data_IF_219964306991
#
_entry.id   IF_219964306991
#
_cell.length_a   1.000
_cell.length_b   1.000
_cell.length_c   1.000
_cell.angle_alpha   90.00
_cell.angle_beta   90.00
_cell.angle_gamma   90.00
#
_symmetry.space_group_name_H-M   'P 1'
#
loop_
_entity.id
_entity.type
_entity.pdbx_description
1 polymer ?
#
# COMPACT_ATOMS: atom_id res chain seq x y z
N UNK A 1 22.59 -16.62 -14.08
CA UNK A 1 22.51 -14.51 -14.27
C UNK A 1 21.10 -14.11 -12.99
N UNK A 2 20.88 -13.13 -11.92
CA UNK A 2 19.90 -12.38 -11.34
C UNK A 2 19.21 -12.12 -12.39
N UNK A 3 18.27 -12.51 -11.85
CA UNK A 3 16.63 -11.70 -12.62
C UNK A 3 17.10 -9.95 -13.13
N UNK A 4 17.26 -9.26 -12.05
CA UNK A 4 17.52 -8.01 -11.86
C UNK A 4 18.78 -7.17 -12.49
N UNK A 5 19.93 -7.88 -12.98
CA UNK A 5 20.74 -7.92 -14.03
C UNK A 5 20.29 -7.18 -15.22
N UNK A 6 19.03 -7.01 -15.70
CA UNK A 6 18.34 -6.70 -16.44
C UNK A 6 18.04 -5.66 -16.47
N UNK A 7 17.78 -4.77 -15.33
CA UNK A 7 16.69 -3.59 -14.82
C UNK A 7 17.86 -2.70 -15.78
N UNK A 8 17.52 -2.09 -17.10
CA UNK A 8 17.95 -0.69 -17.27
C UNK A 8 17.95 0.97 -16.62
N UNK A 9 18.87 1.08 -16.31
CA UNK A 9 18.44 2.81 -15.35
C UNK A 9 17.93 3.84 -16.74
N UNK A 10 16.75 4.23 -16.58
CA UNK A 10 16.25 5.38 -17.21
C UNK A 10 16.49 6.38 -16.80
N UNK A 11 17.50 7.94 -17.21
CA UNK A 11 17.03 8.89 -16.87
C UNK A 11 15.80 9.96 -17.40
N UNK A 12 15.38 10.16 -16.25
CA UNK A 12 14.37 10.79 -15.91
C UNK A 12 14.60 12.35 -15.26
N UNK A 13 14.14 13.35 -15.56
CA UNK A 13 14.77 14.88 -15.01
C UNK A 13 13.07 14.97 -13.67
N UNK A 14 12.52 13.68 -13.25
CA UNK A 14 11.80 13.75 -12.54
C UNK A 14 12.29 13.73 -11.21
N UNK A 15 12.68 14.72 -10.31
CA UNK A 15 12.57 14.45 -8.77
C UNK A 15 12.21 14.03 -7.77
N UNK A 16 12.40 12.55 -7.32
CA UNK A 16 12.25 11.57 -6.50
C UNK A 16 12.40 11.92 -5.24
N UNK A 17 11.72 11.35 -4.23
CA UNK A 17 11.71 11.52 -2.90
C UNK A 17 10.92 12.90 -2.13
N UNK A 18 10.40 13.95 -3.23
CA UNK A 18 9.83 15.20 -3.02
C UNK A 18 8.70 15.19 -3.68
N UNK A 19 8.10 14.10 -3.78
CA UNK A 19 6.80 14.27 -4.88
C UNK A 19 5.15 14.21 -3.85
N UNK A 20 4.54 15.02 -3.97
CA UNK A 20 3.08 14.46 -3.41
C UNK A 20 1.87 13.96 -4.29
N UNK A 21 1.69 13.14 -3.94
CA UNK A 21 0.41 12.40 -4.69
C UNK A 21 -0.40 13.08 -4.95
N UNK A 22 -1.38 13.86 -4.80
CA UNK A 22 -2.51 15.17 -5.64
C UNK A 22 -1.71 15.44 -6.78
N UNK A 23 -0.11 16.37 -6.68
CA UNK A 23 0.23 16.68 -7.43
C UNK A 23 0.37 16.02 -8.48
N UNK A 24 1.07 14.17 -8.50
CA UNK A 24 1.84 13.78 -9.17
C UNK A 24 0.60 13.20 -9.81
N UNK A 25 -0.48 13.12 -9.50
CA UNK A 25 -1.91 12.69 -10.62
C UNK A 25 -2.11 13.77 -11.38
N UNK A 26 -2.24 15.27 -11.34
CA UNK A 26 -2.69 15.63 -11.71
C UNK A 26 -1.30 16.38 -12.87
N UNK A 27 -0.22 16.40 -12.56
CA UNK A 27 1.18 16.37 -13.89
C UNK A 27 0.79 15.18 -15.25
N UNK A 28 0.79 14.01 -14.38
CA UNK A 28 0.55 12.65 -15.08
C UNK A 28 -0.99 13.08 -15.96
N UNK A 29 -1.78 13.33 -15.46
CA UNK A 29 -3.26 13.43 -16.14
C UNK A 29 -3.11 14.71 -17.47
N UNK A 30 -2.07 15.53 -16.81
CA UNK A 30 -1.72 16.67 -18.15
C UNK A 30 -0.33 16.33 -18.84
N UNK A 31 0.35 15.34 -18.29
CA UNK A 31 1.50 15.20 -19.33
C UNK A 31 0.99 14.31 -20.20
N UNK A 32 0.80 12.86 -19.79
CA UNK A 32 0.44 11.43 -20.45
C UNK A 32 -0.85 11.03 -19.41
N UNK A 33 -2.03 11.52 -20.37
CA UNK A 33 -3.09 11.58 -19.71
C UNK A 33 -3.67 9.78 -20.01
N UNK A 34 -3.27 9.15 -20.75
CA UNK A 34 -3.81 7.75 -21.94
C UNK A 34 -3.29 6.96 -20.81
N UNK A 35 -2.02 6.99 -19.56
CA UNK A 35 -1.56 6.09 -18.75
C UNK A 35 -2.43 5.75 -18.11
N UNK A 36 -2.32 4.17 -18.07
CA UNK A 36 -3.54 3.43 -17.11
C UNK A 36 -2.72 3.48 -15.87
N UNK A 37 -3.50 3.95 -15.01
CA UNK A 37 -3.06 4.01 -13.38
C UNK A 37 -3.78 2.84 -12.67
N UNK A 38 -5.19 2.66 -12.62
CA UNK A 38 -5.52 1.57 -12.22
C UNK A 38 -6.77 0.33 -13.26
N UNK A 39 -7.22 -0.76 -12.76
CA UNK A 39 -7.64 -1.41 -13.58
C UNK A 39 -8.91 -2.42 -12.53
N UNK A 40 -10.41 -2.68 -13.29
CA UNK A 40 -10.71 -3.49 -12.06
C UNK A 40 -11.75 -4.53 -13.24
N UNK A 41 -12.31 -5.40 -12.79
CA UNK A 41 -13.06 -6.51 -13.86
C UNK A 41 -14.33 -5.74 -13.91
N UNK A 42 -14.64 -6.19 -15.42
CA UNK A 42 -16.28 -5.24 -15.63
C UNK A 42 -17.42 -6.03 -14.67
N UNK A 43 -17.06 -6.94 -14.40
CA UNK A 43 -18.40 -7.64 -13.68
C UNK A 43 -17.79 -8.76 -12.90
N UNK A 44 -18.71 -9.29 -11.88
CA UNK A 44 -17.92 -10.10 -10.89
C UNK A 44 -19.42 -10.92 -10.72
N UNK A 45 -19.07 -12.19 -11.05
CA UNK A 45 -17.82 -12.49 -11.37
C UNK A 45 -17.66 -12.42 -12.96
N UNK A 46 -16.42 -12.35 -13.37
CA UNK A 46 -16.53 -11.56 -14.75
C UNK A 46 -15.48 -12.94 -15.43
N UNK A 47 -16.78 -13.47 -16.25
CA UNK A 47 -16.43 -14.70 -17.17
C UNK A 47 -16.08 -14.13 -18.42
N UNK A 48 -15.98 -13.21 -19.19
CA UNK A 48 -15.58 -12.58 -20.07
C UNK A 48 -14.38 -12.16 -19.97
N UNK A 49 -13.76 -12.29 -19.03
CA UNK A 49 -12.25 -11.80 -18.64
C UNK A 49 -11.92 -9.88 -18.99
N UNK A 50 -12.80 -9.69 -19.10
CA UNK A 50 -12.48 -8.08 -19.54
C UNK A 50 -12.81 -7.03 -18.06
N UNK A 51 -11.85 -6.05 -18.38
CA UNK A 51 -11.34 -5.14 -17.49
C UNK A 51 -11.41 -3.74 -17.87
N UNK A 52 -11.50 -2.61 -17.03
CA UNK A 52 -12.16 -1.34 -16.83
C UNK A 52 -10.76 -1.27 -16.83
N UNK A 53 -10.07 -0.05 -17.31
CA UNK A 53 -8.80 0.39 -17.47
C UNK A 53 -9.25 2.23 -17.23
N UNK A 54 -8.89 2.43 -16.01
CA UNK A 54 -8.57 3.81 -15.64
C UNK A 54 -7.61 4.39 -16.07
N UNK A 55 -7.55 5.25 -16.88
CA UNK A 55 -6.89 6.39 -17.38
C UNK A 55 -6.08 7.27 -15.97
N UNK A 56 -5.38 8.21 -15.78
CA UNK A 56 -4.61 9.29 -15.40
C UNK A 56 -6.04 10.45 -15.79
N UNK A 57 -6.14 10.32 -16.65
CA UNK A 57 -6.91 11.93 -17.18
C UNK A 57 -8.36 11.26 -16.58
N UNK A 58 -9.06 10.43 -16.74
CA UNK A 58 -10.26 9.92 -15.97
C UNK A 58 -9.93 9.77 -14.04
N UNK A 59 -9.06 8.93 -14.08
CA UNK A 59 -8.83 9.69 -12.57
C UNK A 59 -8.78 10.72 -11.87
N UNK A 60 -7.99 11.42 -12.49
CA UNK A 60 -7.60 12.73 -11.93
C UNK A 60 -9.42 13.83 -12.26
N UNK A 61 -10.02 13.63 -13.20
CA UNK A 61 -11.01 14.41 -13.14
C UNK A 61 -12.26 13.61 -12.00
N UNK A 62 -12.04 12.15 -11.86
CA UNK A 62 -12.61 11.40 -10.82
C UNK A 62 -12.45 12.25 -9.29
N UNK A 63 -11.42 12.52 -9.02
CA UNK A 63 -10.66 13.47 -7.61
C UNK A 63 -11.30 14.47 -7.82
N UNK A 64 -11.18 15.04 -9.05
CA UNK A 64 -11.57 16.82 -8.86
C UNK A 64 -13.46 16.80 -9.35
N UNK A 65 -14.39 15.85 -9.53
CA UNK A 65 -15.56 15.55 -8.92
C UNK A 65 -15.86 15.34 -7.28
N UNK A 66 -14.74 14.19 -7.10
CA UNK A 66 -15.30 14.04 -5.42
C UNK A 66 -14.51 15.12 -4.53
N UNK A 67 -13.68 16.26 -5.24
CA UNK A 67 -12.76 16.67 -4.04
C UNK A 67 -14.09 18.44 -4.05
N UNK A 68 -14.60 18.80 -5.72
CA UNK A 68 -15.50 19.69 -5.74
C UNK A 68 -16.79 19.03 -4.94
N UNK A 69 -17.35 17.75 -4.96
CA UNK A 69 -17.87 16.94 -3.98
C UNK A 69 -18.45 17.52 -2.42
N UNK A 70 -16.95 17.30 -1.82
CA UNK A 70 -16.67 17.52 -0.63
C UNK A 70 -16.31 18.79 -0.42
N UNK A 71 -16.53 19.51 -1.20
CA UNK A 71 -16.14 21.16 -0.80
C UNK A 71 -17.62 21.59 -0.38
N UNK A 72 -18.60 20.95 -1.35
CA UNK A 72 -19.97 21.61 -1.13
C UNK A 72 -20.98 21.19 -0.02
N UNK A 73 -20.38 19.64 0.25
CA UNK A 73 -21.09 19.08 1.08
C UNK A 73 -20.83 19.16 2.71
N UNK A 74 -19.13 19.25 2.86
CA UNK A 74 -18.40 19.38 4.23
C UNK A 74 -17.51 20.82 4.58
N UNK A 75 -17.29 21.08 2.99
CA UNK A 75 -16.41 22.45 3.28
C UNK A 75 -14.83 21.37 2.70
N UNK A 76 -14.35 22.83 2.87
CA UNK A 76 -12.24 22.24 3.06
C UNK A 76 -12.09 22.99 4.52
N UNK A 77 -10.99 22.37 4.64
CA UNK A 77 -10.50 22.02 5.48
C UNK A 77 -9.26 22.71 5.89
N UNK A 78 -8.26 23.47 7.02
CA UNK A 78 -7.39 24.60 7.16
C UNK A 78 -6.41 23.73 8.43
N UNK A 79 -7.86 22.40 8.87
CA UNK A 79 -7.06 21.98 10.31
C UNK A 79 -6.76 20.31 10.32
N UNK A 80 -6.92 20.04 9.32
CA UNK A 80 -7.04 18.33 8.83
C UNK A 80 -8.18 16.93 9.50
N UNK A 81 -9.08 18.10 9.67
CA UNK A 81 -10.43 17.02 9.99
C UNK A 81 -10.51 15.70 9.31
N UNK A 82 -10.72 14.88 10.17
CA UNK A 82 -10.40 13.48 10.16
C UNK A 82 -11.98 13.05 9.39
N UNK A 83 -11.73 12.22 8.39
CA UNK A 83 -12.87 12.01 7.22
C UNK A 83 -12.64 10.48 7.35
N UNK A 84 -14.43 9.69 7.84
CA UNK A 84 -14.11 8.12 7.57
C UNK A 84 -14.44 8.15 6.20
N UNK A 85 -14.25 7.16 5.53
CA UNK A 85 -14.37 6.33 4.63
C UNK A 85 -15.06 4.85 4.74
N UNK A 86 -16.43 4.79 4.47
CA UNK A 86 -17.15 3.31 4.09
C UNK A 86 -17.61 2.97 3.00
N UNK A 87 -17.15 2.38 2.36
CA UNK A 87 -17.49 1.72 1.34
C UNK A 87 -17.02 0.29 0.30
N UNK A 88 -17.61 -0.17 -0.97
CA UNK A 88 -17.43 -0.83 -1.64
C UNK A 88 -15.56 -1.16 -1.96
N UNK A 89 -15.32 -2.13 -2.00
CA UNK A 89 -13.86 -2.39 -2.44
C UNK A 89 -13.35 -2.16 -3.51
N UNK A 90 -13.45 -1.10 -4.24
CA UNK A 90 -13.26 -0.48 -5.73
C UNK A 90 -12.36 0.70 -5.69
N UNK A 91 -11.63 0.90 -6.77
CA UNK A 91 -11.13 2.54 -6.65
C UNK A 91 -11.13 3.97 -6.15
N UNK A 92 -12.29 3.98 -6.00
CA UNK A 92 -13.17 4.85 -4.49
C UNK A 92 -12.69 5.73 -3.51
N UNK A 93 -11.68 4.32 -3.34
CA UNK A 93 -10.58 4.81 -2.07
C UNK A 93 -9.57 4.99 -2.28
N UNK A 94 -9.31 4.93 -3.41
CA UNK A 94 -8.02 6.05 -4.44
C UNK A 94 -8.41 7.55 -4.39
N UNK A 95 -9.42 7.35 -5.12
CA UNK A 95 -10.20 8.37 -5.52
C UNK A 95 -10.39 9.60 -4.32
N UNK A 96 -10.78 8.99 -3.38
CA UNK A 96 -11.32 9.23 -1.96
C UNK A 96 -9.96 9.85 -0.93
N UNK A 97 -9.01 9.23 -1.22
CA UNK A 97 -8.03 9.57 -0.58
C UNK A 97 -7.30 10.97 -1.00
N UNK A 98 -7.17 10.32 -2.38
CA UNK A 98 -6.45 11.86 -3.14
C UNK A 98 -7.17 13.44 -2.80
N UNK A 99 -8.71 13.04 -3.14
CA UNK A 99 -10.03 14.11 -3.09
C UNK A 99 -9.62 14.88 -1.60
N UNK A 100 -9.75 13.70 -0.77
CA UNK A 100 -9.63 14.63 0.71
C UNK A 100 -8.22 15.53 0.76
N UNK A 101 -7.28 14.98 0.43
CA UNK A 101 -5.79 15.34 0.48
C UNK A 101 -5.99 16.73 0.14
N UNK A 102 -6.70 16.77 -1.07
CA UNK A 102 -6.91 18.08 -1.95
C UNK A 102 -7.70 19.40 -1.07
N UNK A 103 -8.61 19.03 -0.92
CA UNK A 103 -9.74 19.32 0.52
C UNK A 103 -9.42 19.26 1.26
N UNK A 104 -7.89 19.37 2.42
CA UNK A 104 -7.17 19.63 3.34
C UNK A 104 -7.99 18.82 4.68
N UNK A 105 -8.35 17.48 4.08
CA UNK A 105 -8.90 17.23 5.36
C UNK A 105 -7.37 15.49 5.37
N UNK A 106 -7.70 14.41 6.54
CA UNK A 106 -6.95 13.39 5.84
C UNK A 106 -8.12 12.49 6.64
N UNK A 107 -8.12 11.25 5.30
CA UNK A 107 -8.77 9.67 5.35
C UNK A 107 -8.46 9.15 6.64
N UNK A 108 -9.50 8.42 6.88
CA UNK A 108 -9.37 7.51 8.27
C UNK A 108 -10.43 6.29 7.32
N UNK A 109 -9.62 5.26 7.05
CA UNK A 109 -9.72 4.05 6.49
C UNK A 109 -9.71 3.02 7.70
N UNK A 110 -11.04 2.67 7.68
CA UNK A 110 -11.22 1.46 8.98
C UNK A 110 -11.57 0.46 7.91
N UNK A 111 -11.27 -1.02 8.55
CA UNK A 111 -11.93 -2.39 7.59
C UNK A 111 -13.17 -2.38 7.97
N UNK A 112 -13.97 -2.69 7.58
CA UNK A 112 -15.25 -3.16 7.63
C UNK A 112 -15.95 -3.99 8.41
N UNK A 113 -14.72 -5.06 8.80
CA UNK A 113 -14.60 -6.28 9.48
C UNK A 113 -14.46 -5.58 11.27
N UNK A 114 -14.06 -4.75 10.97
CA UNK A 114 -14.37 -3.88 12.47
C UNK A 114 -15.55 -4.28 13.66
N UNK A 115 -15.55 -4.24 14.88
CA UNK A 115 -16.82 -4.23 15.49
C UNK A 115 -17.66 -3.20 15.16
N UNK A 116 -18.68 -2.60 16.04
CA UNK A 116 -19.07 -1.35 16.10
C UNK A 116 -18.31 -0.71 17.11
N UNK A 117 -17.70 -1.27 18.56
CA UNK A 117 -17.18 -0.65 18.97
C UNK A 117 -15.83 -0.54 18.91
N UNK A 118 -15.08 -1.23 17.71
CA UNK A 118 -13.93 -1.12 17.32
C UNK A 118 -14.12 0.17 16.67
N UNK A 119 -15.17 0.22 15.41
CA UNK A 119 -14.82 1.53 14.58
C UNK A 119 -15.29 2.86 15.67
N UNK A 120 -16.46 2.66 16.59
CA UNK A 120 -16.61 4.09 17.73
C UNK A 120 -15.11 4.71 18.72
N UNK A 121 -14.19 3.15 19.06
CA UNK A 121 -13.01 3.32 19.18
C UNK A 121 -12.11 4.32 18.27
N UNK A 122 -11.67 3.80 17.16
CA UNK A 122 -10.96 4.70 16.15
C UNK A 122 -11.79 6.27 15.92
N UNK A 123 -13.04 6.06 15.72
CA UNK A 123 -13.38 7.28 16.12
C UNK A 123 -13.33 8.52 16.86
N UNK A 124 -13.36 7.78 18.10
CA UNK A 124 -13.27 8.79 19.40
C UNK A 124 -11.47 8.93 19.30
N UNK A 125 -10.88 7.75 18.89
CA UNK A 125 -9.58 8.49 19.26
C UNK A 125 -8.28 9.17 18.02
N UNK A 126 -9.53 9.38 16.63
CA UNK A 126 -8.87 10.20 16.04
C UNK A 126 -9.58 11.47 15.57
N UNK A 127 -10.64 11.75 16.49
CA UNK A 127 -11.87 13.00 16.30
C UNK A 127 -12.62 13.13 15.32
N UNK A 128 -12.66 11.78 15.04
CA UNK A 128 -13.59 11.85 13.40
C UNK A 128 -15.23 12.53 14.10
N UNK A 129 -15.64 13.28 12.95
CA UNK A 129 -16.86 13.68 12.80
C UNK A 129 -18.00 13.13 11.45
N UNK A 130 -17.07 13.21 10.42
CA UNK A 130 -18.04 13.17 9.05
C UNK A 130 -17.43 11.69 8.87
N UNK A 131 -18.72 10.89 8.17
CA UNK A 131 -18.34 9.53 7.64
C UNK A 131 -19.10 9.78 5.99
N UNK A 132 -17.75 9.76 5.21
CA UNK A 132 -18.31 9.11 3.91
C UNK A 132 -18.86 8.03 3.62
N UNK A 133 -19.87 7.34 2.48
CA UNK A 133 -19.89 5.95 2.65
C UNK A 133 -20.90 6.13 1.04
N UNK A 134 -20.28 4.90 -0.02
CA UNK A 134 -21.28 4.52 -0.91
C UNK A 134 -22.70 3.80 -0.21
N UNK A 135 -23.61 4.03 -1.59
CA UNK A 135 -24.86 3.77 -1.49
C UNK A 135 -24.81 1.92 -1.28
N UNK A 136 -25.96 1.79 -0.58
CA UNK A 136 -26.21 0.25 -0.42
C UNK A 136 -25.05 -0.12 0.45
N UNK A 137 -24.01 0.15 0.80
CA UNK A 137 -23.52 -0.10 1.98
C UNK A 137 -23.59 0.44 3.47
N UNK A 138 -23.69 -1.01 4.23
CA UNK A 138 -24.76 -0.58 5.46
C UNK A 138 -23.74 -0.19 6.18
N UNK A 139 -24.45 1.53 6.69
CA UNK A 139 -23.35 1.87 7.65
C UNK A 139 -24.21 2.63 8.95
N UNK A 140 -25.66 1.52 9.35
CA UNK A 140 -26.83 2.17 9.78
C UNK A 140 -26.08 1.58 11.43
N UNK A 141 -25.83 0.30 11.47
CA UNK A 141 -25.11 0.20 13.29
C UNK A 141 -24.07 1.24 13.47
N UNK A 142 -23.43 1.39 12.94
CA UNK A 142 -22.59 2.88 12.99
C UNK A 142 -23.15 4.00 13.49
N UNK A 143 -23.91 4.66 12.57
CA UNK A 143 -24.84 5.78 12.79
C UNK A 143 -25.50 5.40 14.35
N UNK A 144 -26.08 4.42 14.65
CA UNK A 144 -26.59 4.76 15.86
C UNK A 144 -25.95 4.91 16.42
N UNK A 145 -24.68 4.03 17.04
CA UNK A 145 -23.69 4.04 17.99
C UNK A 145 -22.76 5.01 18.21
N UNK A 146 -22.92 6.09 17.02
CA UNK A 146 -21.58 7.37 16.74
C UNK A 146 -22.14 8.28 16.05
N UNK A 147 -22.20 9.12 16.90
CA UNK A 147 -23.16 10.37 16.03
C UNK A 147 -21.70 11.01 15.14
N UNK A 148 -22.07 10.92 13.96
CA UNK A 148 -21.59 11.63 13.29
C UNK A 148 -22.49 12.19 11.59
N UNK A 149 -21.38 13.16 11.24
CA UNK A 149 -22.01 13.80 9.73
C UNK A 149 -22.26 12.67 9.15
N UNK A 150 -23.14 12.07 8.30
CA UNK A 150 -23.02 11.09 7.13
C UNK A 150 -23.46 11.83 5.65
N UNK A 151 -22.55 11.70 4.83
CA UNK A 151 -22.78 12.03 3.35
C UNK A 151 -22.27 10.76 2.30
N UNK A 152 -23.37 10.30 1.28
CA UNK A 152 -23.23 9.20 0.71
C UNK A 152 -22.81 9.68 -0.61
N UNK A 153 -21.51 9.38 -0.94
CA UNK A 153 -20.46 9.79 -2.17
C UNK A 153 -21.32 9.59 -3.46
N UNK A 154 -21.05 9.97 -4.62
CA UNK A 154 -21.69 9.62 -6.01
C UNK A 154 -21.06 8.44 -6.33
N UNK A 155 -21.86 7.68 -7.21
CA UNK A 155 -21.73 6.80 -7.84
C UNK A 155 -20.51 6.69 -8.63
N UNK A 156 -20.35 5.25 -8.48
CA UNK A 156 -18.62 5.11 -9.85
C UNK A 156 -18.83 5.31 -11.16
N UNK A 157 -19.92 4.80 -11.46
CA UNK A 157 -19.82 5.00 -12.89
C UNK A 157 -20.31 7.22 -13.24
N UNK A 158 -20.73 7.29 -12.09
CA UNK A 158 -20.94 8.75 -12.48
C UNK A 158 -19.15 9.96 -12.48
N UNK A 159 -18.54 8.64 -11.65
CA UNK A 159 -17.22 9.58 -11.16
C UNK A 159 -16.19 8.77 -12.19
N UNK A 160 -16.20 8.22 -12.83
CA UNK A 160 -15.90 7.45 -14.04
C UNK A 160 -16.07 8.06 -15.74
N UNK A 161 -17.23 8.86 -15.61
CA UNK A 161 -17.65 9.15 -16.67
C UNK A 161 -16.88 10.33 -17.47
N UNK A 162 -16.18 10.11 -18.53
CA UNK A 162 -15.25 11.39 -19.08
C UNK A 162 -16.26 12.31 -19.98
N UNK A 163 -17.35 11.66 -20.19
CA UNK A 163 -17.96 13.03 -20.97
C UNK A 163 -18.66 13.95 -19.87
N UNK A 164 -18.89 13.57 -18.63
CA UNK A 164 -18.86 14.83 -17.92
C UNK A 164 -17.60 15.29 -17.11
N UNK A 165 -17.19 16.21 -17.54
CA UNK A 165 -15.96 16.64 -17.32
C UNK A 165 -16.02 17.50 -16.26
N UNK A 166 -15.30 18.00 -14.98
CA UNK A 166 -15.55 18.71 -13.80
C UNK A 166 -14.56 20.09 -14.41
N UNK A 167 -14.46 20.95 -13.30
CA UNK A 167 -13.59 22.25 -13.10
C UNK A 167 -11.80 21.43 -12.32
N UNK A 168 -11.04 21.77 -12.46
CA UNK A 168 -10.08 21.74 -11.96
C UNK A 168 -10.02 21.95 -10.64
N UNK A 169 -9.58 20.79 -9.69
CA UNK A 169 -9.28 20.86 -8.33
C UNK A 169 -7.76 21.22 -7.83
N UNK A 170 -7.37 21.80 -7.95
CA UNK A 170 -5.53 21.94 -7.80
C UNK A 170 -5.00 21.92 -6.30
N UNK A 171 -3.95 21.46 -6.45
CA UNK A 171 -3.31 21.19 -5.25
C UNK A 171 -2.44 21.90 -5.29
N UNK A 172 -1.53 23.32 -4.78
CA UNK A 172 -0.82 24.14 -4.87
C UNK A 172 0.48 24.26 -3.88
N UNK A 173 0.36 23.28 -3.14
CA UNK A 173 1.41 23.20 -1.76
C UNK A 173 2.62 22.46 -2.60
N UNK A 174 3.52 23.17 -2.47
CA UNK A 174 4.54 22.29 -2.46
C UNK A 174 5.02 21.29 -1.48
N UNK A 175 6.10 20.33 -1.65
CA UNK A 175 6.16 18.57 -0.71
C UNK A 175 6.94 19.67 0.68
N UNK A 176 8.17 20.66 0.85
CA UNK A 176 7.93 21.05 1.89
C UNK A 176 6.85 21.80 2.68
N UNK A 177 6.37 22.75 1.74
CA UNK A 177 5.04 22.71 2.77
C UNK A 177 3.66 22.13 3.12
N UNK A 178 3.64 20.83 2.02
CA UNK A 178 3.04 19.93 2.96
C UNK A 178 3.50 18.45 3.30
N UNK A 179 5.00 18.49 3.80
CA UNK A 179 4.87 17.07 4.12
C UNK A 179 5.11 16.51 5.26
N UNK A 180 5.11 17.43 6.39
CA UNK A 180 4.56 16.96 7.38
C UNK A 180 2.91 16.76 7.84
N UNK A 181 2.66 17.81 6.60
CA UNK A 181 0.33 17.85 7.30
C UNK A 181 0.08 16.02 6.89
N UNK A 182 -0.58 15.91 7.95
CA UNK A 182 -1.38 14.53 7.92
C UNK A 182 -2.21 14.46 7.01
N UNK A 183 -2.42 13.22 6.03
CA UNK A 183 -3.34 13.03 4.92
C UNK A 183 -4.07 12.00 5.33
N UNK A 184 -3.81 10.58 5.86
CA UNK A 184 -4.81 9.44 6.14
C UNK A 184 -4.48 9.16 7.49
N UNK A 185 -5.20 8.35 8.46
CA UNK A 185 -5.11 7.49 9.49
C UNK A 185 -5.26 6.17 9.37
N UNK A 186 -4.37 4.91 9.43
CA UNK A 186 -4.16 3.72 9.28
C UNK A 186 -4.60 3.16 10.59
N UNK A 187 -5.44 2.13 10.96
CA UNK A 187 -5.46 1.09 12.07
C UNK A 187 -4.27 0.08 12.38
N UNK A 188 -3.75 -0.02 13.46
CA UNK A 188 -2.97 -1.57 14.26
C UNK A 188 -4.28 -2.03 14.65
N UNK A 189 -4.28 -3.48 14.87
CA UNK A 189 -5.40 -4.16 16.09
C UNK A 189 -4.14 -3.60 17.11
N UNK A 190 -4.89 -3.19 18.51
CA UNK A 190 -4.22 -3.52 19.82
C UNK A 190 -3.95 -4.24 20.62
N UNK A 191 -2.95 -4.21 21.14
CA UNK A 191 -2.11 -5.13 22.19
C UNK A 191 -3.83 -5.58 23.18
N UNK A 192 -4.75 -4.77 23.00
CA UNK A 192 -6.03 -5.10 24.37
C UNK A 192 -7.19 -5.12 23.40
N UNK A 193 -6.95 -5.63 22.38
CA UNK A 193 -7.88 -6.22 21.24
C UNK A 193 -8.71 -4.97 20.29
N UNK A 194 -8.66 -3.40 21.04
CA UNK A 194 -8.92 -2.57 20.60
C UNK A 194 -8.34 -1.78 19.65
N UNK A 195 -8.77 -1.45 18.45
CA UNK A 195 -7.46 -0.58 17.17
C UNK A 195 -7.08 0.46 17.67
N UNK A 196 -5.82 0.91 17.22
CA UNK A 196 -5.34 1.93 17.75
C UNK A 196 -5.11 2.57 16.13
N UNK A 197 -5.26 3.83 15.99
CA UNK A 197 -4.94 4.88 15.29
C UNK A 197 -3.56 5.35 15.06
N UNK A 198 -2.65 4.88 13.74
CA UNK A 198 -1.34 5.62 13.10
C UNK A 198 -1.67 6.82 12.20
N UNK A 199 -1.19 7.81 12.60
CA UNK A 199 -1.32 8.92 11.60
C UNK A 199 -0.48 9.05 10.59
N UNK A 200 -0.66 8.99 9.13
CA UNK A 200 0.26 9.20 8.10
C UNK A 200 0.38 10.70 7.58
N UNK A 201 1.60 11.59 7.73
CA UNK A 201 1.89 12.17 6.90
C UNK A 201 2.28 12.08 5.41
N UNK A 202 2.17 13.23 4.57
CA UNK A 202 2.36 13.13 2.91
C UNK A 202 3.79 12.71 2.99
N UNK A 203 4.68 13.11 4.15
CA UNK A 203 6.88 12.67 3.90
C UNK A 203 6.36 10.90 3.75
N UNK A 204 5.79 10.38 5.21
CA UNK A 204 5.32 8.83 5.05
C UNK A 204 5.13 8.23 4.20
N UNK A 205 4.38 8.99 3.02
CA UNK A 205 3.92 8.18 2.26
C UNK A 205 4.70 8.84 0.81
N UNK A 206 5.67 9.77 0.98
CA UNK A 206 6.74 9.70 -0.08
C UNK A 206 7.70 8.84 0.08
N UNK A 207 7.59 7.84 0.99
CA UNK A 207 8.68 7.16 1.38
C UNK A 207 8.90 6.46 0.37
N UNK A 208 7.91 5.55 -0.59
CA UNK A 208 7.81 5.06 -1.58
C UNK A 208 8.62 5.67 -2.90
N UNK A 209 8.69 6.96 -2.78
CA UNK A 209 9.16 7.99 -3.79
C UNK A 209 10.14 8.11 -3.65
N UNK A 210 11.06 8.26 -2.17
CA UNK A 210 12.68 8.59 -2.04
C UNK A 210 13.14 6.99 -2.35
N UNK A 211 12.54 5.67 -2.07
CA UNK A 211 13.03 4.81 -2.67
C UNK A 211 13.52 4.43 -3.89
N UNK A 212 13.31 5.47 -4.72
CA UNK A 212 13.37 5.49 -6.56
C UNK A 212 15.00 5.96 -6.38
N UNK A 213 15.35 6.77 -5.21
CA UNK A 213 16.68 7.57 -5.44
C UNK A 213 17.40 6.46 -4.72
N UNK A 214 17.56 5.29 -4.10
CA UNK A 214 18.10 4.57 -2.96
C UNK A 214 18.82 3.68 -4.22
N UNK A 215 20.49 3.70 -3.42
CA UNK A 215 21.18 3.08 -4.68
C UNK A 215 21.00 1.65 -4.31
N UNK A 216 21.49 0.61 -5.41
CA UNK A 216 21.67 -0.72 -4.89
C UNK A 216 22.90 -0.73 -4.07
N UNK A 217 22.14 -2.22 -3.47
CA UNK A 217 22.95 -2.81 -1.65
C UNK A 217 23.91 -3.91 -2.39
N UNK A 218 25.00 -3.82 -2.38
CA UNK A 218 25.51 -5.57 -2.52
C UNK A 218 25.23 -5.80 -3.84
N UNK A 219 25.32 -4.84 -4.86
CA UNK A 219 24.55 -5.38 -6.12
C UNK A 219 23.16 -5.64 -6.43
N UNK A 220 22.60 -5.87 -5.25
CA UNK A 220 20.82 -6.19 -5.42
C UNK A 220 20.34 -4.88 -5.34
N UNK A 221 19.33 -4.79 -6.40
CA UNK A 221 18.45 -3.45 -6.61
C UNK A 221 17.50 -3.47 -5.07
N UNK A 222 17.47 -2.32 -4.91
CA UNK A 222 16.23 -2.09 -4.06
C UNK A 222 15.01 -2.09 -4.47
N UNK A 223 13.80 -3.58 -3.55
CA UNK A 223 12.62 -3.68 -3.53
C UNK A 223 11.28 -2.59 -3.59
N UNK A 224 11.00 -1.63 -2.82
CA UNK A 224 10.32 -0.74 -3.18
C UNK A 224 10.71 0.46 -4.03
N UNK A 225 12.42 0.79 -4.70
CA UNK A 225 12.46 1.48 -5.78
C UNK A 225 12.97 0.63 -7.13
N UNK A 226 13.86 0.07 -7.48
CA UNK A 226 14.24 -0.57 -8.78
C UNK A 226 13.07 -1.79 -9.12
N UNK A 227 13.25 -2.55 -8.09
CA UNK A 227 12.50 -4.13 -8.53
C UNK A 227 11.06 -3.32 -8.76
N UNK A 228 10.30 -3.00 -7.62
CA UNK A 228 9.08 -3.30 -8.23
C UNK A 228 8.73 -1.92 -8.99
N UNK A 229 9.10 -0.91 -9.16
CA UNK A 229 8.96 -0.06 -10.09
C UNK A 229 8.98 0.00 -11.65
N UNK A 230 10.44 -0.35 -11.55
CA UNK A 230 11.12 -0.16 -12.87
C UNK A 230 10.99 -1.88 -13.33
N UNK A 231 10.63 -2.46 -13.23
CA UNK A 231 10.50 -3.86 -13.79
C UNK A 231 8.95 -4.13 -14.06
N UNK A 232 7.94 -3.69 -13.12
CA UNK A 232 6.45 -4.21 -13.88
C UNK A 232 5.84 -2.73 -14.46
N UNK A 233 4.77 -3.41 -15.65
CA UNK A 233 3.86 -2.32 -15.96
C UNK A 233 2.65 -2.33 -15.57
N UNK A 234 2.04 -3.36 -15.17
CA UNK A 234 0.84 -4.24 -14.81
C UNK A 234 0.90 -5.05 -13.51
N UNK A 235 0.44 -4.54 -12.41
CA UNK A 235 0.40 -5.58 -11.33
C UNK A 235 -0.78 -5.77 -10.63
N UNK A 236 -0.89 -7.02 -9.86
CA UNK A 236 -2.44 -7.84 -9.26
C UNK A 236 -1.90 -7.06 -7.85
N UNK A 237 -2.90 -6.59 -7.36
CA UNK A 237 -3.09 -6.46 -5.84
C UNK A 237 -4.08 -7.42 -5.07
N UNK A 238 -3.48 -8.28 -4.92
CA UNK A 238 -4.44 -9.46 -4.00
C UNK A 238 -5.15 -8.92 -2.58
N UNK A 239 -4.10 -7.82 -2.07
CA UNK A 239 -4.29 -7.16 -0.72
C UNK A 239 -5.46 -6.32 -0.75
N UNK A 240 -6.29 -6.59 0.44
CA UNK A 240 -7.54 -5.63 0.94
C UNK A 240 -7.18 -3.86 0.82
N UNK A 241 -8.07 -3.12 0.30
CA UNK A 241 -7.86 -1.84 -0.12
C UNK A 241 -8.09 -0.97 0.76
N UNK A 242 -8.83 -1.53 2.17
CA UNK A 242 -8.98 -1.08 3.53
C UNK A 242 -7.81 -1.30 4.44
N UNK A 243 -7.12 -1.97 4.09
CA UNK A 243 -5.85 -2.31 4.81
C UNK A 243 -4.85 -0.94 3.86
N UNK A 244 -3.73 -0.76 4.86
CA UNK A 244 -2.40 -0.19 4.51
C UNK A 244 -1.98 -1.00 3.17
N UNK A 245 -1.01 -2.19 3.56
CA UNK A 245 -0.83 -2.81 2.46
C UNK A 245 -0.86 -2.90 1.33
N UNK A 246 -2.63 -2.92 1.19
CA UNK A 246 -3.29 -2.76 -0.26
C UNK A 246 -3.60 -1.27 -0.88
N UNK A 247 -3.79 -0.76 0.02
CA UNK A 247 -3.90 1.23 -0.46
C UNK A 247 -2.66 2.16 -0.72
N UNK A 248 -1.68 1.61 0.05
CA UNK A 248 -0.36 2.24 -0.15
C UNK A 248 0.45 1.70 -1.16
N UNK A 249 0.38 0.67 -1.47
CA UNK A 249 1.01 0.04 -2.36
C UNK A 249 0.81 -0.29 -3.85
N UNK A 250 -0.68 0.10 -3.61
CA UNK A 250 -1.34 0.58 -5.49
C UNK A 250 -1.38 2.43 -5.73
N UNK A 251 -0.88 2.80 -4.38
CA UNK A 251 -1.77 4.03 -4.97
C UNK A 251 -0.15 4.98 -4.94
N UNK A 252 1.17 4.05 -4.20
CA UNK A 252 2.68 4.74 -4.57
C UNK A 252 2.96 4.12 -5.90
N UNK A 253 2.81 3.42 -6.40
CA UNK A 253 3.09 2.36 -7.40
C UNK A 253 2.17 2.71 -8.71
N UNK A 254 0.89 3.23 -8.59
CA UNK A 254 0.44 3.97 -9.54
C UNK A 254 1.12 5.24 -10.06
N UNK A 255 1.59 6.32 -9.02
CA UNK A 255 1.77 7.50 -8.84
C UNK A 255 3.70 7.80 -9.20
N UNK A 256 3.63 6.75 -8.52
CA UNK A 256 5.36 7.09 -8.09
C UNK A 256 6.28 6.29 -9.41
N UNK A 257 5.58 4.90 -9.13
CA UNK A 257 6.02 3.43 -10.11
C UNK A 257 6.08 3.23 -11.68
N UNK A 258 5.10 4.10 -12.18
CA UNK A 258 4.33 4.02 -13.18
C UNK A 258 3.79 2.64 -13.20
N UNK A 259 3.38 2.28 -12.74
CA UNK A 259 2.98 0.63 -13.05
C UNK A 259 1.35 0.49 -12.76
N UNK A 260 0.41 0.05 -13.39
CA UNK A 260 -0.75 0.06 -13.40
C UNK A 260 -1.43 -1.08 -12.65
N UNK A 261 -2.43 -0.77 -11.55
CA UNK A 261 -2.78 -1.55 -10.67
C UNK A 261 -4.01 -2.50 -11.01
N UNK A 262 -3.85 -3.74 -11.44
CA UNK A 262 -5.10 -4.50 -11.20
C UNK A 262 -5.70 -4.73 -10.18
N UNK A 263 -6.81 -4.58 -9.91
CA UNK A 263 -7.27 -4.81 -8.53
C UNK A 263 -8.75 -5.56 -8.79
N UNK A 264 -8.80 -6.66 -7.72
CA UNK A 264 -9.23 -7.95 -7.51
C UNK A 264 -10.78 -7.61 -7.54
N UNK A 265 -11.88 -8.69 -7.54
CA UNK A 265 -13.45 -8.35 -7.69
C UNK A 265 -13.36 -7.89 -5.70
N UNK A 266 -14.57 -7.64 -5.21
CA UNK A 266 -14.83 -7.25 -3.88
C UNK A 266 -14.70 -8.19 -2.90
N UNK A 267 -14.12 -8.61 -2.05
CA UNK A 267 -14.00 -9.80 -0.88
C UNK A 267 -12.49 -10.30 -0.87
N UNK A 268 -12.08 -10.88 -0.53
CA UNK A 268 -11.01 -11.91 0.16
C UNK A 268 -10.54 -12.73 -1.38
N UNK A 269 -9.09 -12.45 -1.50
CA UNK A 269 -8.44 -12.77 -2.84
C UNK A 269 -8.13 -14.47 -2.67
N UNK A 270 -8.96 -15.17 -3.46
CA UNK A 270 -8.44 -16.54 -3.49
C UNK A 270 -7.81 -17.01 -4.78
N UNK A 271 -6.93 -18.58 -4.95
CA UNK A 271 -6.45 -18.91 -6.06
C UNK A 271 -7.19 -18.58 -7.32
N UNK A 272 -8.38 -19.00 -7.29
CA UNK A 272 -9.25 -18.97 -8.21
C UNK A 272 -9.35 -17.43 -8.97
N UNK A 273 -8.93 -16.61 -8.09
CA UNK A 273 -9.04 -15.32 -8.13
C UNK A 273 -8.10 -14.73 -8.63
N UNK A 274 -6.50 -15.09 -8.54
CA UNK A 274 -5.48 -15.09 -9.10
C UNK A 274 -5.47 -15.90 -10.17
N UNK A 275 -5.95 -16.92 -10.86
CA UNK A 275 -6.33 -17.99 -11.75
C UNK A 275 -6.67 -17.31 -12.63
N UNK A 276 -7.66 -16.30 -12.27
CA UNK A 276 -8.35 -15.85 -13.94
C UNK A 276 -7.37 -14.11 -13.64
N UNK A 277 -6.95 -13.69 -13.36
CA UNK A 277 -6.54 -12.43 -13.39
C UNK A 277 -5.32 -13.03 -14.25
N UNK A 278 -4.88 -14.02 -13.97
CA UNK A 278 -3.40 -14.40 -14.41
C UNK A 278 -3.93 -14.84 -15.74
N UNK A 279 -5.30 -14.93 -16.57
CA UNK A 279 -5.62 -15.44 -17.85
C UNK A 279 -5.79 -14.36 -18.34
N UNK A 280 -6.91 -13.08 -17.82
CA UNK A 280 -7.29 -12.58 -18.23
C UNK A 280 -6.86 -10.54 -18.45
N UNK A 281 -5.73 -10.06 -16.83
CA UNK A 281 -5.83 -9.46 -16.87
C UNK A 281 -4.05 -8.49 -17.29
N UNK A 282 -3.42 -9.28 -18.00
CA UNK A 282 -2.26 -8.86 -18.89
C UNK A 282 -1.34 -8.60 -17.65
N UNK A 283 -1.25 -9.26 -16.64
CA UNK A 283 -0.07 -8.85 -15.25
C UNK A 283 1.15 -9.52 -15.87
N UNK A 284 1.95 -8.29 -15.16
CA UNK A 284 3.52 -8.73 -15.43
C UNK A 284 3.94 -9.36 -13.64
N UNK A 285 3.72 -8.77 -12.97
CA UNK A 285 3.86 -9.44 -11.56
C UNK A 285 2.13 -9.06 -10.78
N UNK A 286 2.44 -10.19 -9.26
CA UNK A 286 1.57 -9.57 -8.36
C UNK A 286 2.11 -8.99 -7.10
N UNK A 287 1.05 -8.87 -5.89
CA UNK A 287 1.27 -8.97 -4.60
C UNK A 287 0.54 -9.47 -3.72
N UNK A 288 0.65 -10.14 -3.26
CA UNK A 288 -0.29 -10.80 -2.72
C UNK A 288 -0.36 -10.81 -1.27
N UNK A 289 -1.26 -11.08 -0.42
CA UNK A 289 -1.58 -11.98 1.30
C UNK A 289 -0.85 -13.28 0.73
N UNK A 290 -0.63 -14.34 1.50
CA UNK A 290 -0.31 -15.58 1.92
C UNK A 290 -1.34 -16.36 1.32
N UNK A 291 -2.40 -16.27 1.94
CA UNK A 291 -3.23 -17.37 1.52
C UNK A 291 -3.59 -17.41 0.04
N UNK A 292 -3.83 -16.78 -0.72
CA UNK A 292 -4.12 -17.00 -2.46
C UNK A 292 -2.42 -17.81 -2.56
N UNK A 293 -1.57 -17.40 -2.13
CA UNK A 293 -0.40 -18.09 -2.87
C UNK A 293 -0.44 -19.66 -1.96
N UNK A 294 -0.60 -20.31 -0.93
CA UNK A 294 -0.75 -21.47 -0.54
C UNK A 294 -1.73 -22.20 -1.38
N UNK A 295 -2.78 -21.82 -1.46
CA UNK A 295 -3.65 -22.63 -2.54
C UNK A 295 -3.06 -22.77 -3.88
N UNK A 296 -2.55 -21.58 -4.06
CA UNK A 296 -1.88 -21.65 -5.38
C UNK A 296 -0.52 -23.09 -5.41
N UNK A 297 0.26 -23.09 -4.87
CA UNK A 297 1.09 -24.07 -4.24
C UNK A 297 0.89 -25.12 -4.70
N UNK A 298 -0.39 -25.48 -4.78
CA UNK A 298 -0.80 -26.93 -4.59
C UNK A 298 -1.72 -27.05 -6.07
N UNK A 299 -1.72 -26.36 -7.27
CA UNK A 299 -2.33 -26.34 -8.08
C UNK A 299 -1.08 -25.82 -9.39
N UNK A 300 -1.11 -27.11 -10.00
CA UNK A 300 -0.15 -26.92 -11.44
C UNK A 300 -0.91 -25.83 -12.25
N UNK A 301 -1.90 -25.66 -12.51
CA UNK A 301 -2.64 -24.99 -13.38
C UNK A 301 -2.22 -23.25 -13.32
N UNK A 302 -1.85 -23.32 -11.97
CA UNK A 302 -1.83 -21.62 -11.19
C UNK A 302 0.14 -21.61 -11.48
N UNK A 303 0.62 -22.69 -11.18
CA UNK A 303 1.88 -22.64 -11.00
C UNK A 303 2.32 -22.36 -12.40
N UNK A 304 2.04 -23.07 -13.36
CA UNK A 304 2.49 -22.43 -14.73
C UNK A 304 2.42 -21.72 -15.05
N UNK A 305 1.28 -20.66 -14.93
CA UNK A 305 0.69 -19.62 -14.60
C UNK A 305 1.45 -18.41 -14.02
N UNK A 306 2.16 -18.63 -12.83
CA UNK A 306 2.85 -17.30 -12.00
C UNK A 306 4.35 -17.69 -12.79
N UNK A 307 5.01 -18.63 -13.26
CA UNK A 307 6.15 -18.91 -13.86
C UNK A 307 6.34 -17.98 -15.10
N UNK A 308 4.97 -17.00 -15.63
CA UNK A 308 4.99 -16.01 -16.46
C UNK A 308 5.24 -14.45 -16.09
N UNK A 309 5.06 -14.40 -14.79
CA UNK A 309 5.21 -13.16 -14.03
C UNK A 309 6.78 -12.87 -13.89
N UNK A 310 7.57 -11.35 -13.66
CA UNK A 310 8.66 -11.10 -13.33
C UNK A 310 9.20 -11.58 -12.03
N UNK A 311 7.73 -11.49 -11.25
CA UNK A 311 7.94 -11.61 -9.96
C UNK A 311 6.55 -11.49 -9.30
N UNK A 312 7.07 -12.22 -7.90
CA UNK A 312 5.61 -11.83 -6.82
C UNK A 312 6.04 -11.72 -5.59
N UNK A 313 5.43 -10.75 -4.72
CA UNK A 313 5.97 -10.30 -3.87
C UNK A 313 4.94 -10.78 -2.78
N UNK A 314 5.02 -10.87 -1.71
CA UNK A 314 4.10 -11.16 -0.21
C UNK A 314 4.16 -10.49 0.40
N UNK A 315 3.46 -10.10 1.49
CA UNK A 315 3.32 -9.14 2.87
C UNK A 315 1.85 -9.92 3.42
N UNK A 316 1.85 -9.55 5.24
CA UNK A 316 1.13 -9.64 6.12
C UNK A 316 0.94 -11.28 6.80
N UNK A 317 1.80 -11.73 6.26
CA UNK A 317 1.38 -13.30 7.04
C UNK A 317 3.18 -14.13 6.45
N UNK A 318 3.41 -14.88 6.94
CA UNK A 318 3.99 -16.33 7.17
C UNK A 318 3.98 -17.35 5.58
N UNK A 319 4.23 -17.85 4.91
CA UNK A 319 4.20 -18.67 3.67
C UNK A 319 4.59 -19.71 4.21
N UNK A 320 3.97 -20.85 4.02
CA UNK A 320 4.61 -22.15 4.38
C UNK A 320 6.26 -22.58 3.68
N UNK A 321 7.29 -23.20 4.03
CA UNK A 321 8.12 -23.36 3.33
C UNK A 321 7.85 -24.46 2.05
N UNK A 322 6.85 -25.00 2.15
CA UNK A 322 6.32 -26.07 0.64
C UNK A 322 5.92 -24.92 -0.08
N UNK A 323 5.22 -24.77 -0.05
CA UNK A 323 4.53 -23.13 -0.47
C UNK A 323 5.88 -22.34 -1.47
N UNK A 324 6.10 -21.65 -0.54
CA UNK A 324 7.33 -20.64 -0.92
C UNK A 324 8.46 -21.46 -1.73
N UNK A 325 9.35 -22.53 -1.51
CA UNK A 325 9.65 -23.62 -2.21
C UNK A 325 9.24 -24.10 -3.43
N UNK A 326 7.85 -24.26 -3.87
CA UNK A 326 7.16 -24.72 -4.50
C UNK A 326 7.16 -23.40 -5.87
N UNK A 327 7.18 -22.22 -5.13
CA UNK A 327 6.81 -20.82 -5.91
C UNK A 327 7.98 -19.96 -6.91
N UNK A 328 9.19 -20.34 -5.50
CA UNK A 328 10.13 -19.70 -5.70
C UNK A 328 11.01 -20.12 -7.08
N UNK A 329 11.15 -21.56 -7.37
CA UNK A 329 11.57 -22.55 -8.56
C UNK A 329 10.99 -22.08 -9.74
N UNK A 330 9.42 -21.04 -9.43
CA UNK A 330 8.76 -21.36 -11.16
C UNK A 330 8.98 -19.51 -11.25
N UNK A 331 9.07 -18.64 -10.58
CA UNK A 331 8.75 -17.27 -10.52
C UNK A 331 9.84 -16.92 -9.15
N UNK A 332 10.55 -15.59 -9.18
CA UNK A 332 10.85 -14.75 -8.24
C UNK A 332 9.74 -14.44 -7.39
N UNK A 333 10.06 -14.74 -6.01
CA UNK A 333 9.42 -14.44 -5.12
C UNK A 333 10.57 -13.90 -4.07
N UNK A 334 9.59 -12.69 -3.09
CA UNK A 334 10.09 -11.46 -1.84
C UNK A 334 9.44 -11.32 -1.45
N UNK A 335 9.61 -11.64 0.41
CA UNK A 335 8.83 -11.83 1.28
C UNK A 335 8.91 -10.00 1.45
N UNK A 336 7.77 -9.13 1.93
CA UNK A 336 7.68 -8.22 2.11
C UNK A 336 8.10 -7.21 3.46
N UNK A 337 8.74 -7.03 4.35
CA UNK A 337 8.39 -6.31 5.68
C UNK A 337 8.33 -5.13 5.61
N UNK A 338 6.73 -4.86 6.39
CA UNK A 338 5.83 -3.52 6.36
C UNK A 338 4.86 -3.64 7.88
N UNK A 339 5.00 -2.51 7.81
CA UNK A 339 3.64 -2.40 9.60
C UNK A 339 3.34 -0.70 9.45
N UNK A 340 1.99 -1.02 9.94
CA UNK A 340 1.64 0.78 9.66
C UNK A 340 2.40 1.51 10.60
N UNK A 341 3.24 1.20 11.27
CA UNK A 341 3.79 2.49 12.57
C UNK A 341 5.24 2.60 11.02
N UNK A 342 5.64 2.04 10.65
CA UNK A 342 6.96 2.12 9.75
C UNK A 342 6.79 2.28 8.75
N UNK A 343 5.65 2.04 8.03
CA UNK A 343 5.05 2.20 6.41
C UNK A 343 6.69 1.70 5.71
N UNK A 344 7.16 2.01 4.66
CA UNK A 344 7.94 1.48 3.93
C UNK A 344 9.54 1.31 4.50
N UNK A 345 10.08 0.03 4.54
CA UNK A 345 11.61 0.06 5.08
C UNK A 345 11.86 0.18 3.61
N UNK A 346 13.36 0.33 3.33
CA UNK A 346 14.57 -0.10 2.78
C UNK A 346 14.95 -1.67 2.52
N UNK A 347 14.48 -2.24 1.61
CA UNK A 347 15.16 -3.77 1.29
C UNK A 347 15.16 -3.56 0.25
N UNK A 348 16.34 -4.67 -0.21
CA UNK A 348 16.58 -5.71 -1.39
C UNK A 348 16.08 -6.76 -1.66
N UNK A 349 16.48 -6.63 -3.05
CA UNK A 349 15.97 -7.97 -3.45
C UNK A 349 16.94 -9.44 -3.13
N UNK A 350 16.11 -10.41 -2.67
CA UNK A 350 16.89 -11.70 -2.37
C UNK A 350 16.91 -12.79 -3.47
N UNK A 351 17.75 -13.85 -3.55
CA UNK A 351 17.89 -14.90 -4.29
C UNK A 351 17.28 -15.88 -3.73
N UNK A 352 16.78 -16.71 -5.27
CA UNK A 352 15.18 -17.13 -5.19
C UNK A 352 15.12 -18.23 -3.66
N UNK A 353 16.20 -18.84 -3.41
CA UNK A 353 16.34 -19.74 -2.37
C UNK A 353 16.37 -18.78 -1.19
N UNK A 354 16.27 -17.75 -1.12
CA UNK A 354 15.88 -16.95 0.40
C UNK A 354 15.08 -16.70 0.27
N UNK A 355 13.87 -16.46 -0.23
CA UNK A 355 12.63 -15.80 -0.58
C UNK A 355 12.01 -15.78 0.30
N UNK A 356 12.40 -15.95 1.65
CA UNK A 356 11.47 -16.24 3.30
C UNK A 356 12.53 -15.10 3.98
N UNK A 357 13.63 -14.70 3.25
CA UNK A 357 13.98 -13.38 3.98
C UNK A 357 13.88 -12.36 3.75
N UNK A 358 14.13 -11.71 4.23
CA UNK A 358 14.75 -10.08 3.86
C UNK A 358 16.09 -9.84 4.15
N UNK A 359 16.27 -8.96 3.19
CA UNK A 359 17.48 -7.90 3.12
C UNK A 359 17.96 -6.57 3.43
N UNK A 360 18.21 -6.16 4.69
CA UNK A 360 18.59 -4.67 4.96
C UNK A 360 19.82 -4.18 4.78
N UNK A 361 20.28 -3.15 4.40
CA UNK A 361 20.53 -1.94 4.77
C UNK A 361 20.57 -1.80 6.11
N UNK A 362 20.97 -2.02 7.17
CA UNK A 362 20.87 -1.70 8.60
C UNK A 362 21.51 -0.55 8.61
N UNK A 363 22.36 0.63 7.74
CA UNK A 363 22.51 1.97 8.16
C UNK A 363 21.85 2.90 7.58
N UNK A 364 21.06 2.71 6.34
CA UNK A 364 19.76 3.42 5.54
C UNK A 364 18.74 2.96 6.52
N UNK A 365 18.21 2.28 6.90
CA UNK A 365 17.31 2.46 7.83
C UNK A 365 17.08 2.90 9.45
N UNK A 366 18.37 2.66 9.76
CA UNK A 366 19.10 2.47 11.35
C UNK A 366 18.51 1.48 11.99
N UNK A 367 18.95 0.69 11.22
CA UNK A 367 18.27 -0.74 12.15
C UNK A 367 19.34 -1.36 13.44
N UNK A 368 18.87 -1.84 14.55
CA UNK A 368 19.58 -2.38 15.37
C UNK A 368 19.34 -3.76 15.46
N UNK A 369 19.56 -4.64 14.89
CA UNK A 369 19.05 -5.80 15.32
C UNK A 369 19.88 -6.58 16.91
N UNK A 370 19.16 -6.28 18.08
CA UNK A 370 19.39 -6.82 19.21
C UNK A 370 19.03 -8.22 19.39
N UNK A 371 20.25 -8.52 20.21
CA UNK A 371 20.06 -9.59 20.53
C UNK A 371 18.87 -10.35 21.27
N UNK A 372 18.28 -11.42 21.31
CA UNK A 372 16.99 -11.65 22.36
C UNK A 372 17.40 -13.56 22.75
N UNK A 373 16.15 -14.07 23.55
CA UNK A 373 16.49 -15.21 23.65
C UNK A 373 16.96 -16.32 22.32
N UNK A 374 17.81 -17.58 22.53
CA UNK A 374 18.62 -17.90 21.62
C UNK A 374 18.92 -17.50 20.43
N UNK A 375 18.85 -17.88 19.38
CA UNK A 375 19.45 -17.13 17.98
C UNK A 375 17.94 -16.07 17.57
N UNK A 376 17.49 -15.88 18.05
CA UNK A 376 16.39 -14.41 17.78
C UNK A 376 16.99 -13.18 17.77
N UNK A 377 16.57 -12.37 17.63
CA UNK A 377 17.09 -10.99 17.10
C UNK A 377 15.69 -9.99 17.10
N UNK A 378 15.98 -8.69 17.57
CA UNK A 378 14.90 -7.94 17.85
C UNK A 378 15.22 -6.98 16.89
N UNK A 379 14.26 -6.33 15.85
CA UNK A 379 14.59 -5.15 14.84
C UNK A 379 14.19 -3.70 15.72
N UNK A 380 15.09 -3.06 15.81
CA UNK A 380 15.16 -1.45 16.62
C UNK A 380 15.03 -0.57 15.80
N UNK A 381 14.63 0.47 15.79
CA UNK A 381 14.93 1.26 14.52
C UNK A 381 15.54 2.71 15.62
N UNK A 382 16.62 3.12 15.64
CA UNK A 382 17.34 4.08 15.85
C UNK A 382 17.37 5.90 15.39
N UNK A 383 16.55 7.02 15.81
CA UNK A 383 16.57 8.15 15.06
C UNK A 383 17.80 8.30 14.74
N UNK A 384 17.98 8.83 13.51
CA UNK A 384 19.02 9.03 12.74
C UNK A 384 18.49 10.32 11.70
N UNK A 385 19.07 11.64 12.19
CA UNK A 385 18.72 12.91 11.19
C UNK A 385 19.08 12.82 9.71
N UNK A 386 20.25 11.98 9.70
CA UNK A 386 20.87 11.95 8.14
C UNK A 386 19.79 10.85 7.42
N UNK A 387 19.18 9.73 7.90
CA UNK A 387 18.18 8.48 7.47
C UNK A 387 17.15 9.15 7.67
N UNK A 388 16.24 10.66 7.80
CA UNK A 388 15.24 11.00 8.25
C UNK A 388 13.79 10.70 7.17
N UNK A 389 14.41 10.35 5.62
CA UNK A 389 13.46 10.36 4.98
C UNK A 389 12.93 8.41 4.54
N UNK A 390 14.16 7.77 5.18
CA UNK A 390 14.01 6.49 5.30
C UNK A 390 13.25 5.49 6.49
N UNK A 391 13.22 6.72 7.81
CA UNK A 391 12.88 6.34 8.69
C UNK A 391 11.43 6.79 9.04
N UNK A 392 10.49 6.63 8.00
CA UNK A 392 8.46 6.85 8.59
C UNK A 392 8.33 7.04 9.45
N UNK A 393 9.05 5.86 10.80
CA UNK A 393 8.43 5.68 12.30
C UNK A 393 8.38 7.12 12.86
N UNK A 394 9.50 7.88 12.83
CA UNK A 394 9.72 8.95 12.66
C UNK A 394 8.86 10.38 12.46
N UNK A 395 8.64 9.95 11.61
CA UNK A 395 7.62 11.14 11.08
C UNK A 395 6.06 10.56 11.35
N UNK A 396 5.77 9.63 11.55
CA UNK A 396 4.32 9.07 11.93
C UNK A 396 4.76 9.45 13.72
N UNK A 397 5.85 9.45 14.35
CA UNK A 397 5.78 9.55 16.18
C UNK A 397 6.92 10.67 16.13
N UNK A 398 6.75 11.28 15.78
CA UNK A 398 7.98 12.52 16.42
C UNK A 398 8.69 12.36 17.51
N UNK A 399 7.99 12.53 18.55
CA UNK A 399 8.50 12.34 20.10
C UNK A 399 8.73 11.03 20.22
N UNK A 400 9.62 10.23 19.48
CA UNK A 400 9.93 9.06 19.53
C UNK A 400 11.28 9.09 19.08
N UNK A 401 12.82 8.85 20.14
CA UNK A 401 14.15 8.23 19.70
C UNK A 401 14.52 6.98 19.33
N UNK A 402 13.92 5.91 19.39
CA UNK A 402 13.38 4.40 19.73
C UNK A 402 12.31 4.04 19.07
N UNK A 403 12.19 3.14 18.20
CA UNK A 403 11.13 2.30 18.19
C UNK A 403 11.64 0.35 18.03
N UNK A 404 10.84 0.07 18.81
CA UNK A 404 11.34 -1.76 19.21
C UNK A 404 9.93 -2.07 18.48
N UNK A 405 10.07 -3.02 17.39
CA UNK A 405 9.26 -3.91 16.26
C UNK A 405 8.97 -5.28 17.79
N UNK A 406 7.72 -5.29 17.99
CA UNK A 406 6.79 -6.45 18.31
C UNK A 406 7.54 -7.84 17.78
N UNK A 407 8.38 -8.04 16.54
CA UNK A 407 8.59 -8.93 15.86
C UNK A 407 9.78 -9.33 16.05
N UNK A 408 10.50 -11.32 16.28
CA UNK A 408 11.59 -11.76 16.10
C UNK A 408 12.28 -12.21 14.80
N UNK A 409 13.43 -12.01 15.07
CA UNK A 409 14.20 -12.69 13.64
C UNK A 409 14.98 -13.39 13.93
N UNK A 410 15.72 -14.31 12.81
CA UNK A 410 16.76 -15.24 12.84
C UNK A 410 17.81 -14.74 11.51
N UNK A 411 18.77 -14.91 12.09
CA UNK A 411 19.88 -14.20 10.89
C UNK A 411 20.10 -15.49 9.91
N UNK A 412 20.14 -15.03 8.89
CA UNK A 412 20.47 -16.04 7.72
C UNK A 412 21.92 -16.94 8.44
N UNK A 413 21.81 -18.31 7.85
CA UNK A 413 23.32 -19.12 8.49
C UNK A 413 24.74 -19.01 7.77
N UNK A 414 24.46 -18.79 6.65
CA UNK A 414 25.63 -18.18 6.05
C UNK A 414 25.88 -16.79 5.18
N UNK A 415 24.95 -16.17 5.37
CA UNK A 415 24.80 -14.67 4.10
C UNK A 415 24.62 -13.83 5.47
N UNK A 416 25.20 -12.78 5.59
CA UNK A 416 25.28 -11.78 6.32
C UNK A 416 24.26 -10.73 5.68
N UNK A 417 22.79 -10.32 7.06
CA UNK A 417 22.26 -8.64 6.68
C UNK A 417 20.71 -9.45 6.46
N UNK A 418 21.18 -10.77 5.43
CA UNK A 418 19.70 -11.76 5.67
C UNK A 418 18.95 -11.88 7.11
N UNK A 419 17.61 -11.75 7.20
CA UNK A 419 16.68 -11.67 7.86
C UNK A 419 15.83 -12.63 8.12
N UNK A 420 15.15 -13.43 8.61
CA UNK A 420 14.00 -14.70 8.46
C UNK A 420 12.90 -13.88 9.69
N UNK A 421 11.79 -13.71 9.49
CA UNK A 421 10.75 -13.29 10.47
C UNK A 421 10.29 -14.85 11.11
N UNK A 422 10.44 -14.75 12.53
CA UNK A 422 10.28 -16.01 12.95
C UNK A 422 8.64 -15.94 13.31
N UNK A 423 8.45 -14.90 14.26
CA UNK A 423 6.94 -14.90 15.00
C UNK A 423 6.85 -13.22 15.98
N UNK A 424 5.76 -13.11 16.36
CA UNK A 424 5.83 -12.03 17.47
C UNK A 424 6.69 -12.16 18.99
N UNK A 425 7.02 -11.16 19.74
CA UNK A 425 7.58 -11.07 20.88
C UNK A 425 6.40 -12.06 21.80
N UNK A 426 5.27 -11.89 21.71
CA UNK A 426 4.06 -12.23 22.43
C UNK A 426 3.33 -13.68 22.20
N UNK A 427 3.64 -13.96 21.17
CA UNK A 427 3.31 -15.25 20.64
C UNK A 427 3.67 -16.54 21.36
N UNK A 428 5.52 -16.08 20.94
CA UNK A 428 6.63 -17.08 21.54
C UNK A 428 6.91 -17.08 22.78
N UNK A 429 6.31 -17.73 23.63
CA UNK A 429 6.11 -18.05 25.09
C UNK A 429 7.39 -18.72 25.63
N UNK A 430 8.27 -17.88 26.02
CA UNK A 430 9.40 -18.26 26.86
C UNK A 430 9.64 -20.13 27.22
#
# INVERSE_FOLDING_TARGET
>A
MPFWDTVMDSPSDIAYGNRLVPNVVDEIALKDPARVCFSFPLSSPNPQGRYHDVTFRTFANAVNKTAHFIRREIGCSAMFETVMYMGHQDIRHFIILVALMKTGHKVLFSSHRNSVAGHAELIKQSDCGILLYTSGFSVNLLLESCRMESVCIPELDYLLNDDALCDDFPYEKTFEEAKIHPCMVMHTSGTKGLPKPVVWTHWTLAGADTEQLTPPFEGRPTLWGNLLTKTSKRSFSALPMFHGAGLISAVTRACFGHTAIVIGPPGITTADTLARVLDHADIDSAFCDPTPLEEAATRPDIMEKLGRLKYVAYTGGLLSQSAGDAISRVVPLYSVMTSTETAIFTQYATDPEDWQYVFFDLTINGIEMRPHKGNLYELVIKRNAAQADHQAIFKNFPHLDEFSMPDLYEKHPSKPGLWKFVGRKDDISS
#
